data_IF_497896656697
#
_entry.id   IF_497896656697
#
_cell.length_a   1.000
_cell.length_b   1.000
_cell.length_c   1.000
_cell.angle_alpha   90.00
_cell.angle_beta   90.00
_cell.angle_gamma   90.00
#
_symmetry.space_group_name_H-M   'P 1'
#
loop_
_entity.id
_entity.type
_entity.pdbx_description
1 polymer ?
#
# COMPACT_ATOMS: atom_id res chain seq x y z
N UNK A 1 22.47 -25.16 -10.45
CA UNK A 1 21.55 -24.21 -10.77
C UNK A 1 21.62 -23.34 -9.26
N UNK A 2 22.31 -22.52 -9.10
CA UNK A 2 22.14 -21.72 -8.12
C UNK A 2 20.60 -21.41 -8.00
N UNK A 3 19.48 -21.55 -6.21
CA UNK A 3 18.51 -21.02 -6.10
C UNK A 3 18.41 -19.45 -6.41
N UNK A 4 17.13 -18.94 -7.30
CA UNK A 4 17.18 -17.40 -7.55
C UNK A 4 17.52 -16.68 -6.08
N UNK A 5 18.49 -15.88 -6.36
CA UNK A 5 18.17 -15.13 -4.65
C UNK A 5 16.78 -14.47 -4.76
N UNK A 6 16.15 -14.65 -3.72
CA UNK A 6 14.64 -14.12 -3.47
C UNK A 6 15.19 -12.42 -3.47
N UNK A 7 14.72 -11.58 -3.93
CA UNK A 7 14.78 -9.83 -4.01
C UNK A 7 14.46 -9.60 -2.34
N UNK A 8 15.65 -9.27 -1.41
CA UNK A 8 15.39 -8.76 -0.29
C UNK A 8 14.51 -7.21 -0.22
N UNK A 9 13.89 -7.30 0.45
CA UNK A 9 13.21 -5.94 1.02
C UNK A 9 13.36 -5.58 2.84
N UNK A 10 12.96 -4.32 3.11
CA UNK A 10 13.35 -3.76 4.46
C UNK A 10 12.04 -4.56 5.00
N UNK A 11 10.80 -4.83 4.18
CA UNK A 11 9.90 -5.72 5.56
C UNK A 11 10.20 -6.73 5.51
N UNK A 12 10.68 -7.75 4.42
CA UNK A 12 11.19 -8.94 4.33
C UNK A 12 12.68 -8.82 5.46
N UNK A 13 13.37 -8.34 5.45
CA UNK A 13 14.31 -8.38 6.33
C UNK A 13 14.01 -7.84 8.09
N UNK A 14 13.09 -7.42 8.20
CA UNK A 14 11.75 -6.87 9.22
C UNK A 14 11.48 -8.36 9.80
N UNK A 15 10.86 -8.69 8.76
CA UNK A 15 9.96 -10.08 9.63
C UNK A 15 10.98 -11.07 9.59
N UNK A 16 12.49 -11.33 8.60
CA UNK A 16 13.32 -12.87 8.93
C UNK A 16 13.43 -12.03 10.66
N UNK A 17 13.57 -10.95 11.03
CA UNK A 17 14.71 -10.82 12.14
C UNK A 17 13.80 -10.81 13.12
N UNK A 18 12.68 -10.66 13.27
CA UNK A 18 11.65 -10.51 14.48
C UNK A 18 10.90 -11.60 14.59
N UNK A 19 10.81 -12.15 13.22
CA UNK A 19 10.24 -13.70 13.19
C UNK A 19 10.46 -14.59 12.05
N UNK A 20 11.77 -15.16 12.05
CA UNK A 20 12.36 -16.48 11.18
C UNK A 20 11.30 -17.01 10.26
N UNK A 21 10.61 -17.46 11.50
CA UNK A 21 9.73 -18.53 11.15
C UNK A 21 8.22 -18.22 10.09
N UNK A 22 7.99 -16.66 10.60
CA UNK A 22 7.29 -16.20 9.76
C UNK A 22 7.59 -15.53 8.33
N UNK A 23 9.07 -15.17 7.88
CA UNK A 23 9.60 -15.07 7.43
C UNK A 23 9.81 -16.16 6.11
N UNK A 24 9.93 -17.56 6.93
CA UNK A 24 10.03 -18.79 5.70
C UNK A 24 8.83 -19.08 5.33
N UNK A 25 8.00 -19.26 6.26
CA UNK A 25 6.34 -19.45 5.81
C UNK A 25 5.82 -18.20 4.56
N UNK A 26 6.13 -17.18 5.00
CA UNK A 26 5.71 -15.92 3.88
C UNK A 26 6.11 -16.04 2.37
N UNK A 27 7.58 -15.92 2.92
CA UNK A 27 8.75 -15.65 1.23
C UNK A 27 9.28 -17.04 1.04
N UNK A 28 9.78 -18.19 1.70
CA UNK A 28 10.05 -19.46 1.51
C UNK A 28 9.03 -20.01 1.12
N UNK A 29 8.34 -20.74 1.82
CA UNK A 29 7.31 -21.73 1.39
C UNK A 29 6.52 -21.23 0.56
N UNK A 30 6.01 -20.25 0.65
CA UNK A 30 5.23 -19.64 -0.39
C UNK A 30 5.56 -20.03 -2.06
N UNK A 31 6.88 -19.69 -2.19
CA UNK A 31 7.56 -19.92 -3.50
C UNK A 31 8.00 -21.87 -4.10
N UNK A 32 8.08 -22.04 -2.72
CA UNK A 32 8.35 -23.71 -3.23
C UNK A 32 7.05 -23.86 -3.36
N UNK A 33 6.65 -23.65 -2.57
CA UNK A 33 5.00 -24.51 -2.60
C UNK A 33 3.32 -24.23 -3.43
N UNK A 34 4.12 -23.33 -4.53
CA UNK A 34 2.95 -22.96 -5.86
C UNK A 34 2.36 -24.45 -6.28
N UNK A 35 2.88 -25.26 -6.21
CA UNK A 35 2.59 -26.66 -6.40
C UNK A 35 2.42 -27.85 -5.52
N UNK A 36 2.56 -27.19 -4.22
CA UNK A 36 2.35 -28.11 -2.92
C UNK A 36 1.08 -28.04 -2.18
N UNK A 37 0.04 -28.56 -1.20
CA UNK A 37 -1.14 -28.20 -1.08
C UNK A 37 -0.82 -27.36 0.67
N UNK A 38 0.13 -27.84 0.74
CA UNK A 38 0.37 -26.71 2.21
C UNK A 38 0.80 -25.82 2.40
N UNK A 39 1.17 -25.15 1.43
CA UNK A 39 1.93 -24.07 0.86
C UNK A 39 0.96 -23.14 0.18
N UNK A 40 -0.03 -23.32 -0.60
CA UNK A 40 -1.02 -22.91 -0.89
C UNK A 40 -1.86 -22.60 0.56
N UNK A 41 -2.04 -23.33 0.88
CA UNK A 41 -2.97 -23.28 2.52
C UNK A 41 -2.20 -21.98 3.35
N UNK A 42 -0.84 -22.21 3.11
CA UNK A 42 0.18 -21.03 3.87
C UNK A 42 -0.02 -19.38 3.11
N UNK A 43 -0.46 -19.38 2.17
CA UNK A 43 -0.54 -18.83 1.30
C UNK A 43 -2.07 -17.74 1.45
N UNK A 44 -2.68 -19.13 1.28
CA UNK A 44 -4.64 -18.09 1.56
C UNK A 44 -4.79 -17.99 3.58
N UNK A 45 -3.72 -18.41 4.02
CA UNK A 45 -3.43 -17.67 5.60
C UNK A 45 -3.14 -16.46 5.39
N UNK A 46 -2.07 -16.18 4.64
CA UNK A 46 -1.40 -14.41 4.83
C UNK A 46 -2.09 -13.64 4.47
N UNK A 47 -3.21 -14.08 3.66
CA UNK A 47 -3.99 -13.27 2.97
C UNK A 47 -5.09 -12.82 3.97
N UNK A 48 -5.65 -13.18 4.81
CA UNK A 48 -6.28 -12.82 5.90
C UNK A 48 -5.67 -12.31 6.56
N UNK A 49 -6.89 -10.53 6.50
CA UNK A 49 -6.48 -9.66 7.04
C UNK A 49 -7.00 -9.61 8.25
N UNK A 50 -7.06 -8.40 9.02
CA UNK A 50 -7.92 -7.87 10.06
C UNK A 50 -8.79 -6.79 9.43
N UNK A 51 -10.01 -6.82 9.95
CA UNK A 51 -10.80 -5.64 9.88
C UNK A 51 -9.97 -4.51 9.64
N UNK A 52 -9.66 -4.24 10.52
CA UNK A 52 -8.59 -3.09 10.66
C UNK A 52 -7.98 -2.26 9.22
N UNK A 53 -6.97 -3.60 8.93
CA UNK A 53 -6.10 -3.37 7.70
C UNK A 53 -6.70 -3.20 6.51
N UNK A 54 -8.15 -4.01 6.38
CA UNK A 54 -9.14 -3.84 5.12
C UNK A 54 -9.29 -2.64 5.23
N UNK A 55 -10.04 -2.08 5.84
CA UNK A 55 -10.55 -0.41 5.91
C UNK A 55 -9.73 0.04 5.54
N UNK A 56 -8.32 0.55 5.67
CA UNK A 56 -7.50 1.22 5.15
C UNK A 56 -7.01 0.29 3.88
N UNK A 57 -7.19 -0.38 4.02
CA UNK A 57 -7.25 -0.63 2.02
C UNK A 57 -8.29 -0.05 0.90
N UNK A 58 -9.47 -0.86 1.56
CA UNK A 58 -10.89 0.20 1.28
C UNK A 58 -10.46 1.53 1.25
N UNK A 59 -9.89 2.23 1.80
CA UNK A 59 -9.37 3.95 1.66
C UNK A 59 -8.55 4.22 0.70
N UNK A 60 -7.79 3.09 0.50
CA UNK A 60 -7.02 3.36 -1.12
C UNK A 60 -7.86 3.27 -2.07
N UNK A 61 -8.29 2.04 -2.43
CA UNK A 61 -8.84 1.89 -3.36
C UNK A 61 -9.80 2.99 -3.39
N UNK A 62 -11.26 3.37 -2.47
CA UNK A 62 -11.78 4.26 -3.25
C UNK A 62 -11.00 5.70 -3.59
N UNK A 63 -10.01 5.88 -2.69
CA UNK A 63 -9.17 7.18 -3.37
C UNK A 63 -8.58 7.18 -4.58
N UNK A 64 -8.00 5.56 -5.23
CA UNK A 64 -7.94 5.83 -6.30
C UNK A 64 -8.92 5.79 -7.33
N UNK A 65 -9.90 5.07 -7.18
CA UNK A 65 -11.28 5.42 -7.86
C UNK A 65 -11.61 6.46 -8.08
N UNK A 66 -12.02 7.79 -7.05
CA UNK A 66 -12.11 8.32 -7.36
C UNK A 66 -11.50 9.89 -7.96
N UNK A 67 -10.13 9.52 -8.19
CA UNK A 67 -8.67 10.08 -8.90
C UNK A 67 -8.98 9.80 -9.99
N UNK A 68 -9.67 8.71 -10.44
CA UNK A 68 -9.97 8.16 -11.79
C UNK A 68 -10.71 9.12 -12.68
N UNK A 69 -12.02 8.79 -11.83
CA UNK A 69 -13.33 9.78 -11.92
C UNK A 69 -13.44 10.99 -12.33
N UNK A 70 -12.29 11.66 -11.23
CA UNK A 70 -12.74 12.47 -11.37
C UNK A 70 -11.61 13.27 -12.44
N UNK A 71 -10.27 12.60 -13.11
CA UNK A 71 -9.86 12.88 -14.63
C UNK A 71 -10.79 12.96 -15.47
N UNK A 72 -11.55 12.17 -15.86
CA UNK A 72 -12.92 12.02 -16.53
C UNK A 72 -13.61 12.85 -16.24
N UNK A 73 -13.59 13.74 -15.17
CA UNK A 73 -15.01 15.12 -15.04
C UNK A 73 -16.23 14.21 -13.81
N UNK A 74 -16.05 13.28 -13.34
CA UNK A 74 -16.89 13.21 -12.58
C UNK A 74 -16.50 13.53 -11.08
N UNK A 75 -16.99 14.06 -10.39
CA UNK A 75 -17.08 14.64 -9.12
C UNK A 75 -17.75 13.30 -8.06
N UNK A 76 -17.30 13.28 -6.71
CA UNK A 76 -18.48 12.17 -6.42
C UNK A 76 -18.82 12.94 -5.21
N UNK A 77 -19.78 12.64 -5.05
CA UNK A 77 -20.47 13.30 -3.36
C UNK A 77 -20.45 12.43 -2.30
N UNK A 78 -20.55 13.51 -1.09
CA UNK A 78 -20.00 12.78 -0.02
C UNK A 78 -20.79 11.28 0.20
N UNK A 79 -21.81 11.21 0.04
CA UNK A 79 -23.30 10.24 0.16
C UNK A 79 -22.64 9.16 -1.18
N UNK A 80 -22.46 8.81 -2.21
CA UNK A 80 -21.60 8.49 -3.52
C UNK A 80 -20.53 7.86 -2.65
N UNK A 81 -19.94 8.56 -2.20
CA UNK A 81 -17.93 8.54 -1.27
C UNK A 81 -18.72 7.30 -0.26
N UNK A 82 -19.68 7.77 0.36
CA UNK A 82 -19.76 6.86 1.89
C UNK A 82 -21.03 5.04 1.26
N UNK A 83 -21.50 5.63 0.36
CA UNK A 83 -22.23 4.58 -0.49
C UNK A 83 -20.62 3.42 -0.43
N UNK A 84 -20.30 3.76 -1.34
CA UNK A 84 -18.65 3.49 -2.39
C UNK A 84 -17.98 2.44 -1.18
N UNK A 85 -17.32 3.54 -0.40
CA UNK A 85 -16.55 2.79 1.22
C UNK A 85 -17.48 1.81 2.08
N UNK A 86 -18.60 1.94 1.98
CA UNK A 86 -19.86 0.98 2.79
C UNK A 86 -19.52 -0.64 1.97
N UNK A 87 -19.44 -0.01 0.71
CA UNK A 87 -19.99 -1.43 -0.23
C UNK A 87 -18.34 -2.12 -0.32
N UNK A 88 -17.62 -1.54 -0.91
CA UNK A 88 -16.43 -2.21 -0.56
C UNK A 88 -15.49 -2.64 0.24
N UNK A 89 -16.02 -1.91 0.97
CA UNK A 89 -15.47 -2.59 2.96
C UNK A 89 -16.30 -3.93 3.24
N UNK A 90 -17.80 -4.02 2.85
CA UNK A 90 -18.33 -5.03 2.88
C UNK A 90 -18.01 -6.21 2.03
N UNK A 91 -18.00 -5.87 1.04
CA UNK A 91 -17.27 -6.95 0.11
C UNK A 91 -15.62 -7.09 0.60
N UNK A 92 -14.63 -6.68 1.12
CA UNK A 92 -13.30 -7.05 1.89
C UNK A 92 -13.93 -8.04 2.85
N UNK A 93 -14.75 -7.89 3.64
CA UNK A 93 -15.07 -8.64 5.07
C UNK A 93 -15.69 -9.84 4.62
N UNK A 94 -16.83 -9.96 3.18
CA UNK A 94 -16.88 -11.04 2.68
C UNK A 94 -15.92 -12.14 1.75
N UNK A 95 -15.25 -11.45 1.46
CA UNK A 95 -14.30 -12.05 0.84
C UNK A 95 -13.23 -12.85 1.42
N UNK A 96 -12.93 -11.85 2.83
CA UNK A 96 -12.13 -12.23 4.00
C UNK A 96 -12.58 -13.86 4.64
N UNK A 97 -14.00 -13.66 4.81
CA UNK A 97 -15.24 -14.61 5.58
C UNK A 97 -14.57 -16.11 4.74
N UNK A 98 -15.07 -15.77 3.23
CA UNK A 98 -15.07 -16.92 2.72
C UNK A 98 -13.94 -17.73 2.22
N UNK A 99 -12.23 -16.61 2.62
CA UNK A 99 -11.20 -17.71 2.67
C UNK A 99 -11.10 -18.34 4.09
N UNK A 100 -11.85 -17.85 4.87
CA UNK A 100 -11.93 -18.41 6.34
C UNK A 100 -12.51 -19.88 6.20
N UNK A 101 -13.61 -19.71 5.42
CA UNK A 101 -14.56 -20.94 5.64
C UNK A 101 -13.98 -21.88 4.63
N UNK A 102 -12.94 -21.14 4.07
CA UNK A 102 -12.68 -22.64 3.28
C UNK A 102 -11.66 -23.00 3.91
N UNK A 103 -10.62 -22.23 4.46
CA UNK A 103 -9.42 -22.73 5.61
C UNK A 103 -9.99 -23.93 6.48
N UNK A 104 -11.11 -23.25 6.88
CA UNK A 104 -12.13 -24.37 8.34
C UNK A 104 -11.88 -25.72 7.11
N UNK A 105 -12.76 -25.92 6.22
CA UNK A 105 -12.97 -27.11 5.29
C UNK A 105 -11.82 -28.14 5.50
N UNK A 106 -10.37 -27.45 5.19
CA UNK A 106 -8.88 -28.13 5.03
C UNK A 106 -8.30 -28.17 6.88
N UNK A 107 -9.28 -28.93 7.83
CA UNK A 107 -8.97 -28.88 8.99
C UNK A 107 -7.80 -28.28 10.28
N UNK A 108 -7.70 -26.68 9.14
CA UNK A 108 -6.98 -25.75 10.07
C UNK A 108 -8.17 -25.26 11.12
N UNK A 109 -8.19 -25.68 12.23
CA UNK A 109 -9.06 -25.48 13.47
C UNK A 109 -9.59 -24.27 13.15
N UNK A 110 -10.83 -23.89 13.77
CA UNK A 110 -11.27 -22.40 13.97
C UNK A 110 -10.62 -21.84 14.46
N UNK A 111 -9.85 -22.06 15.53
CA UNK A 111 -8.79 -21.28 16.76
C UNK A 111 -8.02 -20.33 16.13
N UNK A 112 -7.38 -20.55 14.90
CA UNK A 112 -6.50 -19.34 14.54
C UNK A 112 -7.57 -18.07 13.85
N UNK A 113 -8.83 -18.33 13.25
CA UNK A 113 -9.50 -17.46 12.48
C UNK A 113 -10.79 -17.56 12.52
N UNK A 114 -11.81 -16.77 12.69
CA UNK A 114 -13.19 -16.70 12.88
C UNK A 114 -14.11 -15.42 11.78
N UNK A 115 -14.88 -15.85 11.28
CA UNK A 115 -15.77 -15.02 10.36
C UNK A 115 -16.15 -13.77 10.90
N UNK A 116 -16.33 -12.58 10.87
CA UNK A 116 -16.36 -11.41 11.14
C UNK A 116 -17.69 -10.70 10.37
N UNK A 117 -17.96 -9.80 11.22
CA UNK A 117 -19.20 -8.82 10.59
C UNK A 117 -18.69 -7.54 10.53
N UNK A 118 -18.79 -6.72 9.69
CA UNK A 118 -18.47 -5.63 9.07
C UNK A 118 -18.50 -4.61 10.51
N UNK A 119 -17.46 -3.53 11.27
CA UNK A 119 -18.04 -2.70 12.35
C UNK A 119 -17.94 -1.45 11.90
N UNK A 120 -19.13 -1.06 12.63
CA UNK A 120 -19.69 0.18 11.75
C UNK A 120 -18.96 1.58 12.09
N UNK A 121 -18.19 1.26 13.37
CA UNK A 121 -17.16 2.48 13.76
C UNK A 121 -15.91 2.05 13.02
N UNK A 122 -15.71 1.51 12.20
CA UNK A 122 -14.19 1.20 11.11
C UNK A 122 -15.11 2.14 9.80
N UNK A 123 -16.31 1.51 9.72
CA UNK A 123 -16.94 2.38 8.23
C UNK A 123 -16.95 3.80 8.20
N UNK A 124 -17.07 4.32 9.30
CA UNK A 124 -17.57 5.74 9.86
C UNK A 124 -16.16 6.29 9.81
N UNK A 125 -15.00 5.78 10.78
CA UNK A 125 -13.60 5.89 10.32
C UNK A 125 -12.85 6.20 8.78
N UNK A 126 -12.83 4.71 7.85
CA UNK A 126 -12.79 4.90 6.59
C UNK A 126 -13.51 6.14 5.84
N UNK A 127 -14.74 6.45 6.00
CA UNK A 127 -15.74 7.82 5.53
C UNK A 127 -15.46 8.89 5.84
N UNK A 128 -14.80 9.22 7.41
CA UNK A 128 -14.16 10.13 7.93
C UNK A 128 -12.52 10.81 6.98
N UNK A 129 -12.09 9.32 6.99
CA UNK A 129 -11.04 9.92 6.41
C UNK A 129 -10.38 9.85 4.57
N UNK A 130 -11.28 9.15 4.12
CA UNK A 130 -11.47 9.58 2.75
C UNK A 130 -12.07 11.16 2.71
N UNK A 131 -13.22 11.91 3.17
CA UNK A 131 -13.61 13.14 3.19
C UNK A 131 -12.41 13.71 3.72
N UNK A 132 -11.79 13.58 4.54
CA UNK A 132 -10.85 14.43 5.22
C UNK A 132 -9.64 14.64 4.31
N UNK A 133 -9.41 13.29 3.13
CA UNK A 133 -8.19 13.63 2.12
C UNK A 133 -8.73 15.00 1.05
N UNK A 134 -9.59 14.35 0.60
CA UNK A 134 -10.65 14.87 -0.28
C UNK A 134 -10.92 16.45 -0.25
N UNK A 135 -10.90 17.07 1.28
CA UNK A 135 -11.00 17.54 1.77
C UNK A 135 -9.71 18.76 1.87
N UNK A 136 -8.70 18.23 1.72
CA UNK A 136 -7.36 18.60 2.09
C UNK A 136 -7.18 19.62 0.57
N UNK A 137 -5.93 20.82 1.78
CA UNK A 137 -5.94 21.98 -0.03
C UNK A 137 -4.91 21.70 -0.62
N UNK A 138 -3.59 20.95 -0.42
CA UNK A 138 -3.08 20.17 -1.10
C UNK A 138 -3.55 19.09 -1.91
N UNK A 139 -4.54 18.45 -1.80
CA UNK A 139 -4.64 17.46 -2.42
C UNK A 139 -5.73 17.92 -3.62
N UNK A 140 -6.79 18.77 -2.94
CA UNK A 140 -7.63 19.66 -4.05
C UNK A 140 -6.97 20.24 -5.22
N UNK A 141 -5.40 21.06 -4.82
CA UNK A 141 -4.56 21.33 -5.71
C UNK A 141 -3.70 20.96 -6.59
N UNK A 142 -4.25 19.19 -6.44
CA UNK A 142 -3.77 18.55 -7.17
C UNK A 142 -4.35 17.95 -8.37
N UNK A 143 -5.54 17.93 -7.52
CA UNK A 143 -6.84 17.33 -8.27
C UNK A 143 -7.34 18.49 -9.52
N UNK A 144 -7.09 19.96 -9.09
CA UNK A 144 -7.45 21.24 -10.14
C UNK A 144 -6.56 21.51 -11.01
N UNK A 145 -5.54 20.87 -10.82
CA UNK A 145 -4.39 21.39 -11.56
C UNK A 145 -3.36 20.21 -12.58
N UNK A 146 -3.42 20.01 -14.02
CA UNK A 146 -2.30 18.93 -14.31
C UNK A 146 -3.34 17.59 -14.73
N UNK A 147 -2.69 16.92 -14.91
CA UNK A 147 -3.30 15.26 -15.16
C UNK A 147 -2.27 14.16 -13.75
N UNK A 148 -3.88 13.22 -13.71
CA UNK A 148 -3.06 11.89 -12.63
C UNK A 148 -2.89 10.87 -13.25
N UNK A 149 -2.18 9.76 -13.11
CA UNK A 149 -2.24 8.43 -13.91
C UNK A 149 -1.81 7.59 -12.12
N UNK A 150 -2.75 6.75 -11.88
CA UNK A 150 -2.98 5.70 -11.42
C UNK A 150 -1.43 4.66 -11.45
N UNK A 151 -0.90 4.50 -10.46
CA UNK A 151 0.33 3.64 -10.21
C UNK A 151 -0.10 2.28 -10.05
N UNK A 152 0.16 1.15 -10.16
CA UNK A 152 -0.10 -0.12 -9.88
C UNK A 152 0.92 -0.93 -8.55
N UNK A 153 0.39 -1.22 -7.96
CA UNK A 153 0.84 -1.86 -6.59
C UNK A 153 2.20 -2.78 -7.16
N UNK A 154 2.14 -3.57 -7.81
CA UNK A 154 2.95 -4.52 -8.39
C UNK A 154 3.61 -3.92 -10.01
N UNK A 155 3.80 -2.56 -10.18
CA UNK A 155 4.65 -1.99 -11.11
C UNK A 155 6.16 -2.05 -10.31
N UNK A 156 7.12 -2.23 -11.12
CA UNK A 156 8.58 -1.98 -10.43
C UNK A 156 9.44 -1.14 -11.01
N UNK A 157 10.47 -0.31 -10.27
CA UNK A 157 11.34 0.27 -11.01
C UNK A 157 12.80 -0.50 -10.90
N UNK A 158 13.37 0.43 -11.68
CA UNK A 158 15.10 -0.50 -11.51
C UNK A 158 16.19 0.52 -10.75
N UNK A 159 16.53 0.26 -9.94
CA UNK A 159 17.88 1.14 -9.50
C UNK A 159 19.20 -0.14 -9.43
N UNK A 160 20.34 0.45 -10.36
CA UNK A 160 21.36 -0.33 -10.53
C UNK A 160 20.94 -2.27 -10.86
N UNK A 161 20.06 -2.64 -11.52
CA UNK A 161 19.69 -3.24 -12.40
C UNK A 161 19.04 -4.51 -10.66
N UNK A 162 18.70 -3.73 -9.41
CA UNK A 162 17.77 -4.26 -8.78
C UNK A 162 15.81 -3.65 -9.11
N UNK A 163 15.40 -4.75 -9.06
CA UNK A 163 13.77 -4.23 -9.12
C UNK A 163 13.42 -3.92 -8.02
N UNK A 164 12.50 -2.91 -7.85
CA UNK A 164 12.37 -2.47 -6.61
C UNK A 164 10.40 -2.32 -7.00
N UNK A 165 10.02 -3.10 -5.77
CA UNK A 165 8.66 -2.65 -5.73
C UNK A 165 8.48 -2.36 -4.91
N UNK A 166 8.33 -0.57 -5.13
CA UNK A 166 7.58 0.04 -3.94
C UNK A 166 7.18 1.40 -5.07
N UNK A 167 6.04 0.74 -5.79
CA UNK A 167 5.62 2.10 -6.53
C UNK A 167 4.60 2.88 -5.91
N UNK A 168 4.87 4.05 -6.14
CA UNK A 168 3.97 5.06 -5.59
C UNK A 168 1.96 4.59 -6.09
N UNK A 169 1.47 5.62 -5.38
CA UNK A 169 -0.34 5.62 -5.74
C UNK A 169 -0.32 6.41 -7.31
N UNK A 170 -0.15 7.79 -7.05
CA UNK A 170 -0.18 8.52 -8.27
C UNK A 170 0.75 9.01 -8.88
N UNK A 171 1.09 9.28 -10.07
CA UNK A 171 1.95 10.63 -10.86
C UNK A 171 1.09 10.96 -10.85
N UNK A 172 1.43 12.93 -10.83
CA UNK A 172 0.91 13.91 -11.32
C UNK A 172 1.82 14.89 -12.11
N UNK A 173 1.05 14.94 -13.34
CA UNK A 173 1.84 15.84 -14.16
C UNK A 173 1.48 17.17 -14.56
N UNK A 174 2.17 18.48 -14.22
CA UNK A 174 1.90 19.77 -14.07
C UNK A 174 2.84 20.38 -14.84
N UNK A 175 2.82 21.72 -15.10
CA UNK A 175 3.87 22.65 -15.91
C UNK A 175 4.88 22.99 -14.85
N UNK A 176 4.71 22.56 -13.50
CA UNK A 176 5.91 22.34 -12.17
C UNK A 176 6.59 21.46 -12.26
N UNK A 177 6.33 20.32 -13.25
CA UNK A 177 7.13 19.21 -13.14
C UNK A 177 6.18 18.24 -12.69
N UNK A 178 6.87 16.70 -12.33
CA UNK A 178 6.28 15.30 -11.86
C UNK A 178 6.42 15.50 -10.60
N UNK A 179 5.02 15.19 -9.74
CA UNK A 179 5.02 15.02 -8.42
C UNK A 179 4.86 13.78 -8.48
N UNK A 180 5.26 13.18 -7.48
CA UNK A 180 5.16 11.60 -7.45
C UNK A 180 4.51 11.26 -5.77
N UNK A 181 3.02 10.77 -6.02
CA UNK A 181 2.52 10.56 -4.87
C UNK A 181 2.43 9.08 -3.95
N UNK A 182 2.31 9.33 -2.47
CA UNK A 182 2.10 7.94 -1.77
C UNK A 182 0.65 8.42 -0.92
N UNK A 183 -0.13 7.37 -1.26
CA UNK A 183 -0.61 7.45 0.38
C UNK A 183 -0.13 6.06 1.25
N UNK A 184 0.14 6.63 3.08
CA UNK A 184 0.18 5.75 4.16
C UNK A 184 -0.58 5.53 4.51
N UNK A 185 -1.17 5.18 4.79
CA UNK A 185 -2.14 4.67 5.51
C UNK A 185 -2.00 4.08 6.90
N UNK A 186 -0.34 3.06 7.33
CA UNK A 186 -0.42 2.83 8.08
C UNK A 186 1.21 3.39 8.86
N UNK A 187 0.45 2.85 9.84
CA UNK A 187 2.50 3.20 11.15
C UNK A 187 2.60 4.75 11.21
N UNK A 188 3.32 4.87 12.01
CA UNK A 188 4.39 5.84 12.17
C UNK A 188 5.53 5.99 11.79
N UNK A 189 5.65 6.65 10.67
CA UNK A 189 7.13 7.08 9.77
C UNK A 189 7.88 7.88 10.45
N UNK A 190 9.38 7.61 10.71
CA UNK A 190 9.99 8.90 11.42
C UNK A 190 10.40 9.25 10.03
N UNK A 191 10.82 10.78 10.26
CA UNK A 191 11.46 11.68 9.35
C UNK A 191 12.58 11.01 8.53
N UNK A 192 13.54 10.70 9.32
CA UNK A 192 14.64 9.65 8.21
C UNK A 192 13.95 8.43 7.52
N UNK A 193 13.12 7.72 8.21
CA UNK A 193 12.91 6.36 7.14
C UNK A 193 11.87 6.75 6.13
N UNK A 194 10.97 8.24 6.10
CA UNK A 194 10.41 9.21 5.16
C UNK A 194 11.07 9.71 4.11
N UNK A 195 12.16 10.21 4.31
CA UNK A 195 13.17 11.31 3.30
C UNK A 195 13.92 9.64 2.27
N UNK A 196 14.32 8.51 3.24
CA UNK A 196 14.40 7.53 2.64
C UNK A 196 13.62 7.04 1.65
N UNK A 197 12.10 6.62 1.76
CA UNK A 197 11.34 6.11 1.31
C UNK A 197 10.74 7.58 0.02
N UNK A 198 10.74 8.51 0.31
CA UNK A 198 10.98 9.76 -1.02
C UNK A 198 11.94 9.66 -1.78
N UNK A 199 13.17 9.23 -0.93
CA UNK A 199 14.32 8.87 -2.28
C UNK A 199 14.81 7.76 -2.96
N UNK A 200 13.61 7.12 -2.71
CA UNK A 200 13.53 5.48 -3.77
C UNK A 200 12.59 5.91 -4.68
N UNK A 201 11.24 6.32 -4.08
CA UNK A 201 10.39 6.62 -4.75
C UNK A 201 10.49 7.73 -5.93
N UNK A 202 11.60 8.53 -5.80
CA UNK A 202 11.77 9.42 -6.78
C UNK A 202 12.23 8.57 -8.64
N UNK A 203 12.84 7.61 -7.95
CA UNK A 203 13.45 6.67 -9.14
C UNK A 203 12.24 6.17 -10.38
N UNK A 204 10.90 6.69 -9.45
CA UNK A 204 9.70 6.81 -10.97
C UNK A 204 9.52 8.08 -11.35
N UNK A 205 10.56 8.85 -11.37
CA UNK A 205 10.83 10.24 -12.11
C UNK A 205 11.57 11.11 -12.04
N UNK A 206 11.99 12.24 -12.45
CA UNK A 206 13.62 12.55 -12.48
C UNK A 206 13.72 13.28 -11.42
N UNK A 207 15.21 13.67 -11.40
CA UNK A 207 15.86 14.16 -10.10
C UNK A 207 14.96 15.08 -9.09
N UNK A 208 14.29 16.11 -9.82
CA UNK A 208 13.25 17.08 -9.67
C UNK A 208 11.96 16.94 -9.52
N UNK A 209 11.84 15.73 -9.27
CA UNK A 209 10.55 15.31 -8.98
C UNK A 209 10.39 15.49 -7.35
N UNK A 210 9.53 16.02 -7.21
CA UNK A 210 8.48 16.19 -5.76
C UNK A 210 7.92 14.55 -5.82
N UNK A 211 8.28 14.38 -3.91
CA UNK A 211 7.19 13.40 -3.31
C UNK A 211 6.62 13.89 -2.86
N UNK A 212 5.45 13.54 -2.44
CA UNK A 212 3.94 13.84 -1.72
C UNK A 212 3.75 12.90 -0.80
N UNK A 213 3.88 12.80 0.39
CA UNK A 213 3.32 11.61 1.50
C UNK A 213 2.40 12.01 2.41
N UNK A 214 1.13 11.77 2.18
CA UNK A 214 0.32 11.63 2.53
C UNK A 214 -0.45 10.30 3.96
N UNK A 215 0.41 10.93 4.88
CA UNK A 215 0.30 10.35 5.84
C UNK A 215 -1.32 9.98 6.84
N UNK A 216 -1.96 9.13 7.17
CA UNK A 216 -3.36 9.04 7.87
C UNK A 216 -2.62 9.00 9.21
N UNK A 217 -2.81 9.24 10.06
CA UNK A 217 -2.29 9.14 11.40
C UNK A 217 -3.56 9.42 12.90
N UNK A 218 -3.85 8.98 13.61
CA UNK A 218 -4.47 9.30 14.54
C UNK A 218 -5.70 10.01 13.82
N UNK A 219 -6.08 9.57 13.01
CA UNK A 219 -7.43 9.62 11.75
C UNK A 219 -7.37 11.07 10.91
N UNK A 220 -6.05 11.98 11.14
CA UNK A 220 -5.59 12.75 10.61
C UNK A 220 -5.08 12.65 9.15
N UNK A 221 -5.00 13.44 8.38
CA UNK A 221 -3.91 13.23 7.21
C UNK A 221 -2.52 14.45 7.37
N UNK A 222 -1.61 14.05 7.40
CA UNK A 222 -0.70 14.38 7.22
C UNK A 222 0.23 14.58 5.90
N UNK A 223 0.62 16.35 5.58
CA UNK A 223 1.44 15.61 4.12
C UNK A 223 2.78 16.26 4.05
N UNK A 224 3.47 15.70 3.74
CA UNK A 224 4.61 16.05 3.37
C UNK A 224 5.19 15.79 2.23
N UNK A 225 5.91 17.23 1.75
CA UNK A 225 6.44 17.34 0.82
C UNK A 225 7.99 17.25 1.09
N UNK A 226 8.52 16.58 -0.12
CA UNK A 226 9.85 15.65 -0.12
C UNK A 226 10.55 15.85 -1.59
N UNK A 227 11.54 16.63 -1.86
CA UNK A 227 11.96 16.79 -2.75
C UNK A 227 13.92 15.73 -2.56
N UNK A 228 13.90 15.00 -2.57
CA UNK A 228 15.46 14.42 -1.95
C UNK A 228 16.57 14.86 -3.06
N UNK A 229 17.60 15.05 -2.15
CA UNK A 229 18.85 15.92 -2.60
C UNK A 229 19.67 14.49 -3.02
N UNK A 230 20.82 14.77 -4.15
CA UNK A 230 21.55 13.62 -4.49
C UNK A 230 22.17 12.57 -2.98
N UNK A 231 22.70 12.94 -2.36
CA UNK A 231 23.13 12.55 -1.01
C UNK A 231 22.61 11.27 -0.52
N UNK A 232 21.09 11.50 -0.09
CA UNK A 232 19.83 10.99 0.79
C UNK A 232 19.38 9.92 -0.62
N UNK A 233 19.06 9.99 -1.77
CA UNK A 233 19.22 9.32 -2.71
C UNK A 233 20.50 7.72 -3.02
N UNK A 234 21.65 8.53 -2.86
CA UNK A 234 22.67 7.32 -2.84
C UNK A 234 22.81 6.79 -1.52
N UNK A 235 22.81 7.38 -1.14
CA UNK A 235 22.51 6.59 0.31
C UNK A 235 20.93 5.54 0.41
N UNK A 236 20.14 6.16 0.38
CA UNK A 236 18.81 4.60 -0.02
C UNK A 236 19.22 3.92 -0.92
N UNK A 237 19.67 4.55 -2.29
CA UNK A 237 19.97 3.25 -3.41
C UNK A 237 21.23 2.20 -2.47
N UNK A 238 22.20 2.61 -1.94
CA UNK A 238 22.93 2.36 -1.19
C UNK A 238 22.74 1.06 0.04
N UNK A 239 21.41 1.09 0.48
CA UNK A 239 20.58 0.19 1.36
C UNK A 239 19.95 -0.66 0.76
N UNK A 240 19.52 -0.35 -0.44
CA UNK A 240 18.66 -1.11 -1.59
C UNK A 240 19.50 -2.52 -1.85
N UNK A 241 21.06 -1.97 -2.24
CA UNK A 241 21.99 -2.70 -2.69
C UNK A 241 22.93 -3.46 -1.58
N UNK A 242 23.09 -3.26 -0.61
CA UNK A 242 23.58 -3.62 0.83
C UNK A 242 22.82 -5.15 1.28
N UNK A 243 21.21 -4.98 0.43
CA UNK A 243 19.99 -5.90 1.00
C UNK A 243 20.73 -7.24 -0.15
N UNK A 244 21.52 -7.31 -0.55
CA UNK A 244 22.09 -8.67 -1.52
C UNK A 244 22.96 -9.32 -1.09
#
# INVERSE_FOLDING_TARGET
MYPFQPTWSTTRINLLQRCPRAFVLRYGLAKLSKNHPQGQLLSEVFQIQTPWILMHQTIRTVLLDYVEDHQIGTVWSHELLSIRFRRDYFKAIAERNQRVERLQKYGLAASFFHTIQPEEHLIKMGIESCIGILLNSVFQGLLSNGSIERMEANQFTRIRNIRMYCAPDLLHRSSKGLTIIKFQLYGKISRSKRIQQASLLQSYGNDNSEVIQFCLQRRKWNVHKTIPIARQRKQASGLVVLDL
#
